data_IF_223590184630
#
_entry.id   IF_223590184630
#
_cell.length_a   1.000
_cell.length_b   1.000
_cell.length_c   1.000
_cell.angle_alpha   90.00
_cell.angle_beta   90.00
_cell.angle_gamma   90.00
#
_symmetry.space_group_name_H-M   'P 1'
#
loop_
_entity.id
_entity.type
_entity.pdbx_description
1 polymer ?
#
# COMPACT_ATOMS: atom_id res chain seq x y z
N UNK A 1 -45.13 -9.90 78.32
CA UNK A 1 -44.77 -10.89 78.72
C UNK A 1 -44.21 -11.84 76.89
N UNK A 2 -42.73 -11.83 77.49
CA UNK A 2 -42.57 -12.92 76.59
C UNK A 2 -42.58 -13.65 75.34
N UNK A 3 -41.41 -13.62 74.28
CA UNK A 3 -40.81 -14.19 73.37
C UNK A 3 -41.33 -14.45 71.75
N UNK A 4 -41.28 -14.74 70.67
CA UNK A 4 -39.95 -14.99 70.34
C UNK A 4 -39.59 -14.81 68.89
N UNK A 5 -38.39 -14.42 69.61
CA UNK A 5 -37.14 -15.19 68.23
C UNK A 5 -37.23 -14.66 66.27
N UNK A 6 -36.13 -14.17 65.91
CA UNK A 6 -36.00 -13.71 64.20
C UNK A 6 -35.43 -14.97 63.36
N UNK A 7 -36.34 -14.88 62.26
CA UNK A 7 -35.82 -15.94 61.25
C UNK A 7 -35.46 -15.28 60.55
N UNK A 8 -34.17 -14.75 60.29
CA UNK A 8 -33.90 -14.68 59.02
C UNK A 8 -34.16 -15.91 57.73
N UNK A 9 -34.89 -16.15 57.23
CA UNK A 9 -34.83 -16.71 55.95
C UNK A 9 -34.12 -16.52 54.65
N UNK A 10 -33.04 -17.06 54.86
CA UNK A 10 -32.01 -16.54 53.71
C UNK A 10 -33.13 -17.12 52.55
N UNK A 11 -33.63 -16.44 51.75
CA UNK A 11 -33.69 -16.57 50.17
C UNK A 11 -32.49 -16.32 49.43
N UNK A 12 -32.28 -17.11 49.23
CA UNK A 12 -30.70 -17.40 48.38
C UNK A 12 -31.15 -16.95 46.79
N UNK A 13 -31.33 -15.54 46.52
CA UNK A 13 -31.99 -15.35 45.22
C UNK A 13 -31.08 -16.21 44.54
N UNK A 14 -31.30 -16.96 43.82
CA UNK A 14 -30.31 -18.00 42.34
C UNK A 14 -30.11 -17.11 41.92
N UNK A 15 -28.96 -15.43 41.68
CA UNK A 15 -28.92 -15.36 40.03
C UNK A 15 -27.83 -16.06 39.82
N UNK A 16 -28.76 -16.97 38.72
CA UNK A 16 -27.55 -17.45 37.85
C UNK A 16 -26.72 -16.37 37.09
N UNK A 17 -25.87 -16.31 37.40
CA UNK A 17 -25.14 -15.17 36.24
C UNK A 17 -24.70 -16.67 35.36
N UNK A 18 -25.75 -16.00 34.27
CA UNK A 18 -25.82 -16.08 32.81
C UNK A 18 -24.12 -15.56 32.30
N UNK A 19 -23.55 -16.08 32.80
CA UNK A 19 -21.99 -15.67 31.94
C UNK A 19 -21.81 -16.32 30.68
N UNK A 20 -23.09 -14.96 30.13
CA UNK A 20 -22.88 -14.63 28.46
C UNK A 20 -21.69 -14.78 28.28
N UNK A 21 -21.42 -15.80 27.36
CA UNK A 21 -20.02 -16.01 26.91
C UNK A 21 -19.85 -14.65 25.80
N UNK A 22 -18.92 -13.57 25.90
CA UNK A 22 -18.98 -12.29 25.38
C UNK A 22 -18.06 -12.73 24.28
N UNK A 23 -18.44 -13.49 23.25
CA UNK A 23 -18.19 -13.88 22.03
C UNK A 23 -17.42 -12.63 21.62
N UNK A 24 -16.33 -12.07 22.26
CA UNK A 24 -15.12 -11.30 21.27
C UNK A 24 -14.79 -12.04 20.10
N UNK A 25 -15.80 -11.89 19.01
CA UNK A 25 -15.12 -12.40 17.56
C UNK A 25 -14.17 -11.13 17.07
N UNK A 26 -13.23 -10.75 17.59
CA UNK A 26 -12.42 -9.98 17.30
C UNK A 26 -11.36 -10.91 15.84
N UNK A 27 -12.36 -10.93 15.05
CA UNK A 27 -11.65 -11.26 13.37
C UNK A 27 -10.99 -9.98 13.24
N UNK A 28 -9.77 -9.62 13.99
CA UNK A 28 -9.48 -8.45 13.22
C UNK A 28 -9.45 -8.53 11.64
N UNK A 29 -9.73 -7.96 11.04
CA UNK A 29 -9.94 -8.12 9.38
C UNK A 29 -7.84 -7.47 9.04
N UNK A 30 -7.67 -8.48 8.06
CA UNK A 30 -6.08 -8.18 7.87
C UNK A 30 -6.22 -6.89 7.32
N UNK A 31 -5.08 -6.54 7.60
CA UNK A 31 -4.37 -5.37 7.38
C UNK A 31 -3.57 -5.08 6.01
N UNK A 32 -4.06 -4.21 5.10
CA UNK A 32 -3.38 -4.30 3.78
C UNK A 32 -1.98 -3.55 3.73
N UNK A 33 -1.47 -4.97 3.15
CA UNK A 33 0.33 -4.60 3.63
C UNK A 33 1.13 -4.92 1.95
N UNK A 34 2.30 -4.36 1.96
CA UNK A 34 2.75 -4.61 0.69
C UNK A 34 3.42 -6.02 0.41
N UNK A 35 3.16 -7.24 -0.44
CA UNK A 35 3.64 -8.18 -0.67
C UNK A 35 4.98 -8.46 -1.45
N UNK A 36 4.97 -7.03 -2.60
CA UNK A 36 6.55 -6.71 -3.33
C UNK A 36 6.22 -5.11 -3.04
N UNK A 37 7.37 -4.62 -2.36
CA UNK A 37 7.60 -3.53 -2.68
C UNK A 37 8.29 -2.82 -3.07
N UNK A 38 8.41 -1.20 -4.27
CA UNK A 38 9.44 -1.09 -5.39
C UNK A 38 10.87 -1.11 -4.38
N UNK A 39 12.04 -1.34 -5.43
CA UNK A 39 13.31 -1.30 -5.46
C UNK A 39 14.03 -0.39 -6.05
N UNK A 40 14.88 0.61 -5.68
CA UNK A 40 16.10 0.95 -6.52
C UNK A 40 16.07 0.65 -8.02
N UNK A 41 16.20 1.34 -8.89
CA UNK A 41 16.70 1.24 -10.31
C UNK A 41 17.26 1.75 -11.08
N UNK A 42 18.72 1.49 -11.86
CA UNK A 42 19.35 2.15 -12.55
C UNK A 42 19.31 1.77 -14.36
N UNK A 43 18.94 2.53 -14.82
CA UNK A 43 18.47 2.41 -16.36
C UNK A 43 19.12 3.20 -17.20
N UNK A 44 19.59 2.30 -18.23
CA UNK A 44 20.18 3.41 -19.23
C UNK A 44 19.06 4.15 -19.99
N UNK A 45 19.24 5.68 -20.91
CA UNK A 45 18.46 6.11 -21.82
C UNK A 45 17.90 5.45 -22.48
N UNK A 46 16.66 5.59 -22.63
CA UNK A 46 15.93 3.93 -23.78
C UNK A 46 15.67 3.27 -23.40
N UNK A 47 15.99 2.70 -22.01
CA UNK A 47 15.13 1.46 -21.55
C UNK A 47 14.07 1.47 -21.02
N UNK A 48 13.49 0.03 -21.32
CA UNK A 48 11.81 0.06 -20.40
C UNK A 48 12.37 0.09 -18.95
N UNK A 49 11.65 0.47 -18.19
CA UNK A 49 11.32 0.16 -16.38
C UNK A 49 9.85 -0.58 -15.69
N UNK A 50 9.94 -1.02 -15.06
CA UNK A 50 8.91 -1.66 -14.56
C UNK A 50 9.29 -1.43 -12.87
N UNK A 51 8.44 -0.61 -12.36
CA UNK A 51 8.43 -0.15 -10.96
C UNK A 51 7.40 -1.27 -10.17
N UNK A 52 7.97 -2.34 -9.02
CA UNK A 52 6.78 -3.10 -8.93
C UNK A 52 5.85 -2.46 -7.41
N UNK A 53 4.72 -2.85 -7.54
CA UNK A 53 4.09 -2.65 -6.34
C UNK A 53 3.06 -3.55 -6.29
N UNK A 54 3.10 -4.63 -5.31
CA UNK A 54 1.99 -5.27 -5.20
C UNK A 54 1.40 -5.44 -3.84
N UNK A 55 0.49 -5.57 -3.87
CA UNK A 55 -0.60 -5.40 -2.21
C UNK A 55 -1.40 -6.47 -1.98
N UNK A 56 -0.63 -7.49 -0.71
CA UNK A 56 -1.73 -7.76 -0.18
C UNK A 56 -2.92 -7.41 0.78
N UNK A 57 -4.11 -7.89 0.87
CA UNK A 57 -5.18 -7.29 1.74
C UNK A 57 -5.69 -6.32 0.86
N UNK A 58 -5.89 -5.96 0.14
CA UNK A 58 -5.91 -4.34 -0.86
C UNK A 58 -7.24 -4.03 -0.14
N UNK A 59 -7.63 -2.94 1.07
CA UNK A 59 -8.33 -1.95 1.07
C UNK A 59 -8.58 -1.14 0.43
N UNK A 60 -7.50 -0.49 0.55
CA UNK A 60 -7.56 1.31 -0.12
C UNK A 60 -7.16 1.56 -1.44
N UNK A 61 -7.18 2.94 -1.82
CA UNK A 61 -7.11 3.14 -3.25
C UNK A 61 -5.32 3.25 -3.46
N UNK A 62 -4.62 2.49 -4.57
CA UNK A 62 -3.13 2.72 -5.17
C UNK A 62 -3.25 3.82 -5.96
N UNK A 63 -1.89 4.53 -5.51
CA UNK A 63 -1.46 6.00 -6.03
C UNK A 63 0.33 5.31 -6.31
N UNK A 64 0.62 6.15 -7.05
CA UNK A 64 2.11 6.51 -7.50
C UNK A 64 1.78 8.00 -7.72
N UNK A 65 3.51 7.96 -7.01
CA UNK A 65 3.79 9.96 -6.96
C UNK A 65 5.29 9.49 -7.85
N UNK A 66 5.46 10.55 -8.30
CA UNK A 66 6.68 11.02 -8.95
C UNK A 66 7.47 12.17 -8.31
N UNK A 67 8.22 12.47 -7.65
CA UNK A 67 8.58 13.37 -6.38
C UNK A 67 7.86 13.96 -6.10
N UNK A 68 6.62 13.17 -5.44
CA UNK A 68 5.21 13.64 -4.53
C UNK A 68 4.50 14.20 -5.24
N UNK A 69 4.35 14.18 -6.95
CA UNK A 69 3.28 14.90 -7.70
C UNK A 69 2.34 13.24 -7.75
N UNK A 70 1.29 13.35 -7.67
CA UNK A 70 0.04 11.93 -7.88
C UNK A 70 0.35 12.16 -9.34
N UNK A 71 0.46 11.15 -9.78
CA UNK A 71 0.31 10.55 -11.73
C UNK A 71 -0.78 9.63 -11.90
N UNK A 72 -1.99 10.30 -11.11
CA UNK A 72 -3.70 10.29 -10.72
C UNK A 72 -3.91 8.29 -10.29
N UNK A 73 -4.69 7.64 -11.32
CA UNK A 73 -5.34 6.35 -10.63
C UNK A 73 -5.67 5.56 -11.72
N UNK A 74 -5.56 6.17 -13.14
CA UNK A 74 -6.04 5.24 -13.89
C UNK A 74 -5.22 4.58 -15.37
N UNK A 75 -5.39 3.81 -15.29
CA UNK A 75 -3.93 2.73 -16.31
C UNK A 75 -3.07 4.13 -17.36
N UNK A 76 -3.66 5.14 -18.03
CA UNK A 76 -3.09 6.24 -18.62
C UNK A 76 -3.08 7.01 -18.07
N UNK A 77 -1.59 7.81 -17.95
CA UNK A 77 -1.05 8.77 -16.68
C UNK A 77 -0.94 10.26 -18.12
N UNK A 78 -2.31 10.94 -17.56
CA UNK A 78 -1.95 12.38 -18.64
C UNK A 78 -0.97 13.41 -18.27
N UNK A 79 -1.19 13.59 -19.14
CA UNK A 79 0.68 14.35 -19.46
C UNK A 79 1.91 13.56 -19.27
N UNK A 80 2.16 12.17 -19.29
CA UNK A 80 2.96 11.23 -19.36
C UNK A 80 2.72 9.99 -20.33
N UNK A 81 2.96 10.34 -21.42
CA UNK A 81 2.23 9.42 -22.79
C UNK A 81 3.56 8.40 -22.64
N UNK A 82 4.39 7.70 -22.41
CA UNK A 82 5.38 7.26 -22.07
C UNK A 82 5.27 6.15 -20.53
N UNK A 83 4.55 6.78 -19.76
CA UNK A 83 4.05 5.78 -18.53
C UNK A 83 2.75 5.08 -18.55
N UNK A 84 2.39 3.98 -17.66
CA UNK A 84 1.41 2.98 -17.32
C UNK A 84 1.62 2.22 -16.34
N UNK A 85 0.11 2.50 -15.92
CA UNK A 85 0.12 1.77 -14.67
C UNK A 85 -0.92 0.05 -15.01
N UNK A 86 0.28 -0.62 -14.90
CA UNK A 86 -0.37 -2.11 -15.34
C UNK A 86 -0.92 -2.60 -13.94
N UNK A 87 -2.33 -2.23 -14.05
CA UNK A 87 -2.96 -2.64 -13.11
C UNK A 87 -3.98 -4.10 -13.20
N UNK A 88 -3.79 -4.75 -11.86
CA UNK A 88 -4.94 -6.13 -11.95
C UNK A 88 -5.40 -5.89 -10.49
N UNK A 89 -6.61 -5.28 -10.08
CA UNK A 89 -7.34 -5.44 -8.69
C UNK A 89 -7.17 -6.35 -7.79
N UNK A 90 -7.92 -7.75 -8.84
CA UNK A 90 -7.81 -8.72 -7.95
C UNK A 90 -6.76 -9.69 -7.49
N UNK A 91 -5.28 -8.79 -7.98
CA UNK A 91 -4.13 -9.68 -7.92
C UNK A 91 -3.40 -8.85 -7.07
N UNK A 92 -4.10 -7.46 -6.62
CA UNK A 92 -3.28 -6.68 -5.79
C UNK A 92 -2.13 -5.71 -6.73
N UNK A 93 -1.78 -6.26 -8.29
CA UNK A 93 -0.79 -5.67 -9.02
C UNK A 93 -0.89 -4.18 -9.37
N UNK A 94 -0.15 -3.13 -8.83
CA UNK A 94 0.03 -1.85 -9.33
C UNK A 94 1.33 -1.23 -10.22
N UNK A 95 1.90 -2.18 -10.71
CA UNK A 95 3.37 -1.55 -11.08
C UNK A 95 2.96 -0.62 -12.30
N UNK A 96 4.23 0.29 -12.16
CA UNK A 96 4.48 1.74 -12.68
C UNK A 96 5.49 0.99 -13.95
N UNK A 97 5.08 1.31 -14.82
CA UNK A 97 5.68 1.03 -16.29
C UNK A 97 6.17 2.59 -16.65
N UNK A 98 7.65 2.28 -17.35
CA UNK A 98 8.01 3.67 -18.14
C UNK A 98 8.82 2.87 -19.40
N UNK A 99 8.19 3.75 -20.81
CA UNK A 99 8.85 2.98 -22.11
C UNK A 99 10.05 4.26 -22.31
N UNK A 100 10.96 3.82 -23.03
CA UNK A 100 11.82 4.55 -23.58
C UNK A 100 12.24 5.81 -22.27
N UNK A 101 13.05 5.68 -21.55
CA UNK A 101 13.66 6.42 -20.42
C UNK A 101 14.23 7.55 -20.40
N UNK A 102 13.93 8.41 -20.43
CA UNK A 102 14.92 10.14 -20.45
C UNK A 102 15.12 10.53 -18.93
N UNK A 103 16.18 11.52 -19.08
CA UNK A 103 16.89 12.10 -17.52
C UNK A 103 15.89 12.43 -16.77
N UNK A 104 14.87 12.81 -17.36
CA UNK A 104 13.57 13.65 -16.60
C UNK A 104 12.91 12.99 -16.00
N UNK A 105 12.43 10.93 -16.23
CA UNK A 105 12.17 10.23 -15.66
C UNK A 105 13.13 9.98 -14.19
N UNK A 106 14.31 10.38 -14.08
CA UNK A 106 15.11 10.36 -12.60
C UNK A 106 14.45 11.32 -11.64
N UNK A 107 13.84 9.95 -10.80
CA UNK A 107 12.99 10.82 -9.43
C UNK A 107 12.98 9.69 -8.39
N UNK A 108 12.23 10.32 -7.60
CA UNK A 108 11.84 9.05 -6.15
C UNK A 108 10.53 9.05 -6.49
N UNK A 109 10.10 7.71 -6.58
CA UNK A 109 9.13 7.51 -7.01
C UNK A 109 8.21 6.37 -5.47
N UNK A 110 7.04 6.68 -5.45
CA UNK A 110 6.19 6.14 -3.96
C UNK A 110 5.25 5.25 -4.76
N UNK A 111 5.25 4.16 -4.29
CA UNK A 111 3.84 3.17 -4.53
C UNK A 111 2.74 3.90 -3.22
N UNK A 112 1.75 4.36 -3.17
CA UNK A 112 0.79 4.64 -1.65
C UNK A 112 -0.41 3.70 -2.14
N UNK A 113 -0.89 3.50 -0.70
CA UNK A 113 -2.32 3.09 -0.31
C UNK A 113 -3.09 3.45 0.87
N UNK A 114 -3.78 4.35 0.12
CA UNK A 114 -4.73 5.23 0.94
C UNK A 114 -5.09 4.90 2.15
N UNK A 115 -6.00 5.01 3.19
CA UNK A 115 -6.69 4.41 4.25
C UNK A 115 -8.22 3.55 3.56
N UNK A 116 -8.58 2.79 4.35
CA UNK A 116 -9.98 2.37 4.44
C UNK A 116 -9.85 1.87 5.36
N UNK A 117 -11.58 1.36 5.55
CA UNK A 117 -12.32 1.15 6.47
C UNK A 117 -11.24 -0.08 7.67
N UNK A 118 -11.13 0.31 8.61
CA UNK A 118 -10.14 -0.35 9.69
C UNK A 118 -8.83 -0.48 9.24
N UNK A 119 -7.99 0.42 7.64
CA UNK A 119 -7.25 -0.29 7.21
C UNK A 119 -6.32 1.05 7.09
N UNK A 120 -4.87 0.93 7.85
CA UNK A 120 -4.23 2.04 8.02
C UNK A 120 -3.18 2.58 6.45
N UNK A 121 -3.12 3.21 6.26
CA UNK A 121 -2.42 3.35 5.04
C UNK A 121 -0.99 3.50 4.83
N UNK A 122 -0.42 2.86 3.79
CA UNK A 122 0.78 1.88 3.89
C UNK A 122 1.62 3.01 2.64
N UNK A 123 2.70 3.21 2.76
CA UNK A 123 3.81 3.81 1.50
C UNK A 123 5.12 3.05 1.13
N UNK A 124 5.51 2.91 -0.23
CA UNK A 124 6.93 2.37 -0.19
C UNK A 124 7.32 2.98 -1.49
N UNK A 125 8.57 3.60 -1.14
CA UNK A 125 9.61 4.54 -2.04
C UNK A 125 10.48 3.67 -3.11
N UNK A 126 10.37 4.22 -4.01
CA UNK A 126 12.27 3.38 -4.67
C UNK A 126 12.52 4.68 -5.94
N UNK A 127 13.90 5.09 -5.91
CA UNK A 127 14.28 5.99 -6.84
C UNK A 127 15.05 5.08 -8.21
N UNK A 128 14.33 6.13 -9.35
CA UNK A 128 15.02 5.68 -10.46
C UNK A 128 16.17 6.47 -10.81
N UNK A 129 17.01 6.19 -10.98
CA UNK A 129 18.25 6.33 -11.65
C UNK A 129 18.55 6.15 -13.49
N UNK A 130 18.71 7.29 -14.24
CA UNK A 130 19.14 7.20 -15.63
C UNK A 130 20.15 7.38 -16.06
N UNK A 131 20.95 6.89 -16.79
CA UNK A 131 22.35 6.89 -17.23
C UNK A 131 22.03 7.05 -18.43
N UNK A 132 23.53 7.50 -19.31
CA UNK A 132 23.80 7.83 -20.54
C UNK A 132 24.12 6.61 -20.90
N UNK A 133 23.61 6.63 -22.44
CA UNK A 133 24.26 5.03 -23.28
C UNK A 133 25.76 5.28 -23.35
N UNK A 134 26.32 4.19 -23.51
CA UNK A 134 27.85 4.58 -24.33
C UNK A 134 27.81 4.90 -26.01
N UNK A 135 26.49 4.89 -26.81
CA UNK A 135 26.64 5.39 -27.75
C UNK A 135 26.41 7.09 -27.60
N UNK A 136 25.29 7.94 -26.27
CA UNK A 136 25.35 9.12 -26.50
C UNK A 136 26.66 9.74 -26.05
N UNK A 137 27.80 9.02 -25.35
CA UNK A 137 28.73 9.10 -24.21
C UNK A 137 29.66 9.16 -25.87
N UNK A 138 29.86 7.92 -26.85
CA UNK A 138 30.56 8.28 -27.89
C UNK A 138 30.50 9.71 -28.71
N UNK A 139 28.86 9.80 -28.99
CA UNK A 139 28.86 10.92 -30.05
C UNK A 139 28.96 12.05 -29.44
N UNK A 140 28.86 12.59 -27.72
CA UNK A 140 29.77 13.67 -27.05
C UNK A 140 31.08 13.94 -27.58
N UNK A 141 31.83 13.02 -27.09
CA UNK A 141 33.03 13.03 -27.19
C UNK A 141 34.04 12.91 -28.54
N UNK A 142 33.00 12.23 -30.07
CA UNK A 142 33.34 12.45 -30.94
C UNK A 142 33.42 13.77 -31.72
N UNK A 143 32.26 14.73 -31.21
CA UNK A 143 31.93 16.35 -31.78
C UNK A 143 32.81 16.89 -30.88
N UNK A 144 33.43 16.96 -29.64
CA UNK A 144 34.66 17.81 -29.40
C UNK A 144 35.86 17.69 -30.00
#
# INVERSE_FOLDING_TARGET
MMFLVTKFCCFSIVVTAVCGRYVTSTDAEPQQTFRITPNDIEANQGDEVVLRCEIEHLAGRVQWTKDGFALGFSNEIVGYPRFSLNQNHSDGVYNLRITNTSYDDAALYQCQVGPAKHNHPIRAQAKLTVLATPKDLHAKYSRA
#
